data_IF_608155280311
#
_entry.id   IF_608155280311
#
_cell.length_a   1.000
_cell.length_b   1.000
_cell.length_c   1.000
_cell.angle_alpha   90.00
_cell.angle_beta   90.00
_cell.angle_gamma   90.00
#
_symmetry.space_group_name_H-M   'P 1'
#
loop_
_entity.id
_entity.type
_entity.pdbx_description
1 polymer ?
#
# COMPACT_ATOMS: atom_id res chain seq x y z
N UNK A 1 66.19 15.31 -33.12
CA UNK A 1 66.07 16.51 -32.12
C UNK A 1 65.25 17.10 -31.12
N UNK A 2 64.07 17.35 -31.66
CA UNK A 2 63.05 17.45 -30.57
C UNK A 2 62.41 16.31 -29.79
N UNK A 3 62.36 15.09 -30.59
CA UNK A 3 62.51 13.92 -29.67
C UNK A 3 63.11 13.40 -28.64
N UNK A 4 64.67 13.10 -29.07
CA UNK A 4 65.50 13.08 -28.03
C UNK A 4 65.32 13.56 -26.87
N UNK A 5 65.30 15.23 -27.47
CA UNK A 5 65.05 15.68 -26.24
C UNK A 5 64.18 15.19 -25.17
N UNK A 6 62.93 15.31 -25.65
CA UNK A 6 61.84 14.68 -24.50
C UNK A 6 61.69 13.08 -23.97
N UNK A 7 62.68 11.79 -24.60
CA UNK A 7 63.20 10.76 -23.81
C UNK A 7 64.40 11.23 -23.08
N UNK A 8 65.45 12.28 -23.35
CA UNK A 8 66.29 12.51 -22.02
C UNK A 8 65.56 13.12 -20.70
N UNK A 9 64.79 13.88 -21.32
CA UNK A 9 63.66 14.71 -19.93
C UNK A 9 62.85 13.95 -18.99
N UNK A 10 62.39 12.68 -19.66
CA UNK A 10 61.74 11.81 -19.17
C UNK A 10 62.25 10.41 -18.47
N UNK A 11 63.76 10.35 -19.14
CA UNK A 11 64.35 9.61 -18.31
C UNK A 11 65.10 10.28 -16.94
N UNK A 12 65.11 11.29 -17.18
CA UNK A 12 65.69 12.05 -15.75
C UNK A 12 64.69 12.43 -14.30
N UNK A 13 63.20 12.33 -15.08
CA UNK A 13 61.98 12.24 -14.40
C UNK A 13 60.84 11.43 -14.41
N UNK A 14 61.23 9.89 -14.34
CA UNK A 14 60.45 9.14 -14.76
C UNK A 14 60.07 8.91 -13.54
N UNK A 15 60.02 9.01 -12.03
CA UNK A 15 59.50 9.37 -11.12
C UNK A 15 58.31 10.56 -10.93
N UNK A 16 58.77 11.13 -11.56
CA UNK A 16 57.36 12.72 -11.83
C UNK A 16 56.51 12.04 -13.00
N UNK A 17 56.89 11.20 -14.26
CA UNK A 17 56.17 11.00 -15.52
C UNK A 17 55.10 9.74 -14.62
N UNK A 18 55.74 9.08 -13.70
CA UNK A 18 54.94 8.38 -13.07
C UNK A 18 53.84 8.27 -12.23
N UNK A 19 54.20 9.46 -11.37
CA UNK A 19 53.07 10.37 -10.36
C UNK A 19 51.76 10.71 -11.28
N UNK A 20 52.09 11.53 -12.11
CA UNK A 20 51.41 11.92 -13.08
C UNK A 20 50.53 11.58 -13.96
N UNK A 21 51.00 10.01 -14.32
CA UNK A 21 50.04 9.03 -15.10
C UNK A 21 48.95 8.74 -14.00
N UNK A 22 49.82 8.19 -13.19
CA UNK A 22 48.84 7.41 -11.94
C UNK A 22 47.95 8.26 -11.51
N UNK A 23 47.78 10.00 -11.12
CA UNK A 23 47.07 10.84 -10.84
C UNK A 23 45.71 10.87 -11.31
N UNK A 24 46.46 10.67 -12.97
CA UNK A 24 45.54 10.83 -14.34
C UNK A 24 44.48 9.64 -14.43
N UNK A 25 44.98 8.38 -13.66
CA UNK A 25 44.35 7.19 -13.81
C UNK A 25 43.83 7.06 -12.57
N UNK A 26 43.91 7.66 -11.23
CA UNK A 26 43.34 8.05 -10.36
C UNK A 26 42.15 8.79 -10.11
N UNK A 27 41.95 9.81 -11.28
CA UNK A 27 40.89 10.99 -11.04
C UNK A 27 39.86 10.19 -12.36
N UNK A 28 40.69 9.51 -13.26
CA UNK A 28 39.59 8.55 -14.07
C UNK A 28 38.57 7.66 -13.51
N UNK A 29 39.64 6.83 -12.92
CA UNK A 29 38.60 5.78 -12.10
C UNK A 29 37.87 6.37 -11.11
N UNK A 30 38.02 7.56 -10.21
CA UNK A 30 37.13 7.85 -9.42
C UNK A 30 36.14 8.72 -10.10
N UNK A 31 36.27 8.95 -11.27
CA UNK A 31 34.84 10.11 -12.18
C UNK A 31 33.68 8.51 -13.22
N UNK A 32 34.70 7.27 -13.40
CA UNK A 32 34.04 6.18 -13.59
C UNK A 32 33.39 5.51 -12.29
N UNK A 33 34.36 5.33 -11.21
CA UNK A 33 33.35 4.92 -9.85
C UNK A 33 32.13 5.51 -9.59
N UNK A 34 32.22 6.78 -9.41
CA UNK A 34 31.11 7.51 -9.23
C UNK A 34 30.08 7.22 -10.48
N UNK A 35 30.20 7.45 -11.47
CA UNK A 35 29.45 7.23 -12.60
C UNK A 35 28.99 6.03 -12.17
N UNK A 36 29.13 5.13 -12.05
CA UNK A 36 28.75 3.24 -11.68
C UNK A 36 28.43 3.80 -10.22
N UNK A 37 28.76 4.20 -9.19
CA UNK A 37 27.65 4.48 -8.19
C UNK A 37 26.35 5.09 -8.18
N UNK A 38 25.90 5.99 -9.44
CA UNK A 38 24.92 6.46 -9.21
C UNK A 38 24.27 5.61 -10.04
N UNK A 39 24.88 5.21 -11.01
CA UNK A 39 23.51 4.12 -11.89
C UNK A 39 23.11 2.25 -10.95
N UNK A 40 23.96 2.41 -9.72
CA UNK A 40 23.83 0.89 -9.22
C UNK A 40 22.56 2.21 -8.01
N UNK A 41 22.93 2.86 -7.91
CA UNK A 41 21.68 3.24 -6.77
C UNK A 41 20.52 3.42 -7.43
N UNK A 42 20.65 3.82 -8.76
CA UNK A 42 19.14 4.13 -9.40
C UNK A 42 18.81 2.45 -9.78
N UNK A 43 19.69 1.34 -9.93
CA UNK A 43 19.05 0.19 -9.91
C UNK A 43 18.68 -0.70 -8.90
N UNK A 44 19.53 0.06 -7.63
CA UNK A 44 18.68 -0.19 -5.93
C UNK A 44 17.77 0.27 -6.02
N UNK A 45 17.06 1.45 -6.07
CA UNK A 45 15.85 2.16 -5.98
C UNK A 45 14.64 1.29 -6.82
N UNK A 46 15.06 0.97 -8.30
CA UNK A 46 13.76 0.78 -8.98
C UNK A 46 13.73 -1.34 -8.37
N UNK A 47 14.78 -1.97 -8.42
CA UNK A 47 14.45 -2.82 -7.39
C UNK A 47 13.61 -3.36 -5.87
N UNK A 48 13.93 -2.49 -5.30
CA UNK A 48 13.81 -2.02 -3.76
C UNK A 48 11.66 -1.90 -4.62
N UNK A 49 11.75 -0.84 -5.36
CA UNK A 49 10.58 -0.57 -5.70
C UNK A 49 9.99 -1.52 -6.37
N UNK A 50 9.96 -2.53 -7.32
CA UNK A 50 9.79 -3.85 -7.75
C UNK A 50 9.41 -4.82 -6.76
N UNK A 51 10.40 -4.84 -6.05
CA UNK A 51 9.87 -5.78 -4.65
C UNK A 51 8.68 -5.19 -3.75
N UNK A 52 8.56 -4.29 -3.60
CA UNK A 52 7.56 -3.15 -3.15
C UNK A 52 6.23 -3.78 -3.46
N UNK A 53 6.23 -3.39 -5.12
CA UNK A 53 5.09 -3.88 -6.19
C UNK A 53 4.73 -5.09 -5.95
N UNK A 54 5.90 -5.69 -5.72
CA UNK A 54 5.59 -7.46 -5.69
C UNK A 54 4.38 -8.15 -4.63
N UNK A 55 5.03 -7.73 -3.38
CA UNK A 55 4.95 -7.51 -2.24
C UNK A 55 3.53 -7.18 -1.25
N UNK A 56 2.73 -6.13 -2.26
CA UNK A 56 1.71 -5.51 -2.46
C UNK A 56 0.57 -6.13 -3.21
N UNK A 57 1.21 -6.83 -4.34
CA UNK A 57 0.24 -8.00 -5.13
C UNK A 57 0.20 -9.19 -4.40
N UNK A 58 1.22 -9.58 -3.70
CA UNK A 58 0.95 -10.85 -2.72
C UNK A 58 0.07 -10.51 -1.70
N UNK A 59 -0.04 -9.50 -1.34
CA UNK A 59 -0.71 -9.20 0.24
C UNK A 59 -2.36 -9.50 -0.17
N UNK A 60 -2.24 -8.28 -1.40
CA UNK A 60 -3.53 -8.01 -2.17
C UNK A 60 -4.53 -9.59 -2.55
N UNK A 61 -3.87 -10.45 -2.90
CA UNK A 61 -4.03 -11.60 -3.39
C UNK A 61 -4.56 -12.74 -2.38
N UNK A 62 -3.72 -12.54 -0.76
CA UNK A 62 -4.14 -12.88 0.44
C UNK A 62 -5.58 -12.42 0.98
N UNK A 63 -5.32 -11.26 0.35
CA UNK A 63 -6.75 -10.08 0.76
C UNK A 63 -8.08 -11.10 -0.05
N UNK A 64 -8.23 -10.84 -1.36
CA UNK A 64 -8.95 -10.81 -2.35
C UNK A 64 -9.90 -12.24 -1.90
N UNK A 65 -8.43 -13.51 -1.58
CA UNK A 65 -8.72 -15.10 -0.83
C UNK A 65 -9.64 -14.93 0.15
N UNK A 66 -9.18 -14.20 1.05
CA UNK A 66 -9.44 -14.36 2.20
C UNK A 66 -11.18 -13.60 2.42
N UNK A 67 -11.27 -12.47 1.69
CA UNK A 67 -12.88 -11.88 1.34
C UNK A 67 -13.50 -12.91 0.76
N UNK A 68 -13.06 -13.56 -0.05
CA UNK A 68 -13.92 -14.72 -1.18
C UNK A 68 -14.22 -15.72 -0.50
N UNK A 69 -13.19 -16.52 0.87
CA UNK A 69 -13.39 -17.08 2.00
C UNK A 69 -14.47 -16.84 3.64
N UNK A 70 -14.59 -15.54 3.03
CA UNK A 70 -15.62 -14.69 4.31
C UNK A 70 -16.82 -14.64 3.39
N UNK A 71 -17.27 -14.33 2.44
CA UNK A 71 -18.45 -14.00 1.73
C UNK A 71 -18.98 -15.81 1.83
N UNK A 72 -18.05 -17.01 1.24
CA UNK A 72 -18.77 -18.49 1.32
C UNK A 72 -18.60 -18.74 3.02
N UNK A 73 -18.02 -18.07 3.75
CA UNK A 73 -18.68 -18.72 4.99
C UNK A 73 -19.98 -18.27 5.55
N UNK A 74 -19.82 -16.60 5.23
CA UNK A 74 -21.54 -15.99 5.71
C UNK A 74 -22.59 -16.73 4.81
N UNK A 75 -22.40 -17.36 3.75
CA UNK A 75 -23.47 -18.42 2.80
C UNK A 75 -23.71 -19.60 3.23
N UNK A 76 -22.69 -20.05 4.08
CA UNK A 76 -22.75 -21.64 4.11
C UNK A 76 -23.01 -21.75 5.95
N UNK A 77 -22.75 -20.96 6.59
CA UNK A 77 -22.81 -20.48 7.78
C UNK A 77 -23.82 -21.87 8.45
N UNK A 78 -24.88 -21.95 7.90
CA UNK A 78 -26.29 -22.85 8.53
C UNK A 78 -25.83 -24.46 8.39
N UNK A 79 -24.71 -24.30 6.80
CA UNK A 79 -24.63 -26.41 6.68
C UNK A 79 -23.24 -26.69 7.72
N UNK A 80 -22.51 -25.66 8.48
CA UNK A 80 -21.66 -25.92 9.82
C UNK A 80 -22.40 -27.05 10.54
N UNK A 81 -21.93 -28.43 10.73
CA UNK A 81 -22.69 -29.36 11.44
C UNK A 81 -22.33 -29.23 12.41
N UNK A 82 -22.18 -28.16 13.28
CA UNK A 82 -22.60 -27.33 14.75
C UNK A 82 -22.12 -26.08 15.06
N UNK A 83 -22.48 -25.52 15.91
CA UNK A 83 -21.98 -24.20 16.56
C UNK A 83 -20.72 -24.07 17.27
N UNK A 84 -20.31 -25.10 17.45
CA UNK A 84 -18.29 -24.95 17.84
C UNK A 84 -17.44 -24.82 16.51
N UNK A 85 -18.17 -26.03 15.42
CA UNK A 85 -17.05 -25.45 13.89
C UNK A 85 -17.64 -24.60 13.55
N UNK A 86 -18.49 -23.80 13.46
CA UNK A 86 -18.86 -22.59 12.72
C UNK A 86 -17.93 -21.43 13.36
N UNK A 87 -18.38 -21.02 14.94
CA UNK A 87 -17.40 -20.43 15.98
C UNK A 87 -15.91 -20.72 15.29
N UNK A 88 -14.91 -21.72 14.94
CA UNK A 88 -13.87 -22.29 14.95
C UNK A 88 -13.33 -21.31 13.83
N UNK A 89 -14.14 -21.94 12.36
CA UNK A 89 -13.88 -20.99 10.80
C UNK A 89 -14.20 -19.25 10.90
N UNK A 90 -14.92 -18.94 11.51
CA UNK A 90 -15.42 -17.80 12.22
C UNK A 90 -14.21 -17.04 12.69
N UNK A 91 -13.74 -17.71 14.07
CA UNK A 91 -12.31 -17.10 14.71
C UNK A 91 -11.33 -16.95 13.52
N UNK A 92 -11.33 -18.31 12.82
CA UNK A 92 -9.77 -18.29 11.68
C UNK A 92 -9.99 -16.94 10.71
N UNK A 93 -11.20 -17.26 10.14
CA UNK A 93 -11.51 -15.85 9.27
C UNK A 93 -10.94 -14.50 9.53
N UNK A 94 -11.62 -13.92 11.15
CA UNK A 94 -11.59 -12.66 12.18
C UNK A 94 -9.66 -12.70 12.08
N UNK A 95 -9.37 -13.50 12.46
CA UNK A 95 -7.42 -13.12 12.45
C UNK A 95 -6.70 -13.06 11.22
N UNK A 96 -7.31 -14.32 10.39
CA UNK A 96 -6.87 -13.71 9.11
C UNK A 96 -7.32 -12.12 8.92
N UNK A 97 -8.31 -11.44 8.75
CA UNK A 97 -8.87 -10.48 8.41
C UNK A 97 -7.93 -9.38 9.15
N UNK A 98 -7.57 -9.55 10.58
CA UNK A 98 -6.62 -8.45 11.50
C UNK A 98 -5.27 -8.50 11.08
N UNK A 99 -5.25 -9.77 10.82
CA UNK A 99 -3.85 -9.99 10.00
C UNK A 99 -3.46 -9.25 8.78
N UNK A 100 -4.57 -9.36 8.15
CA UNK A 100 -4.40 -8.87 6.24
C UNK A 100 -4.34 -7.25 6.51
N UNK A 101 -5.01 -6.48 7.74
CA UNK A 101 -5.39 -5.11 7.89
C UNK A 101 -4.16 -4.55 8.50
N UNK A 102 -3.06 -5.14 9.49
CA UNK A 102 -2.11 -4.51 9.70
C UNK A 102 -0.88 -4.71 8.70
N UNK A 103 -1.04 -5.88 8.24
CA UNK A 103 0.22 -6.29 7.09
C UNK A 103 -0.24 -4.89 5.92
N UNK A 104 -1.73 -4.44 5.91
CA UNK A 104 -1.53 -3.70 4.50
C UNK A 104 -1.46 -2.11 4.70
N UNK A 105 -1.23 -1.90 5.97
CA UNK A 105 -0.71 -0.82 6.53
C UNK A 105 0.75 -0.18 5.77
N UNK A 106 1.69 -1.44 5.90
CA UNK A 106 2.96 -1.36 5.47
C UNK A 106 2.83 -0.76 4.02
N UNK A 107 1.85 -0.93 3.17
CA UNK A 107 1.62 -0.39 1.67
C UNK A 107 0.97 0.35 1.08
N UNK A 108 0.05 0.57 2.47
CA UNK A 108 -1.54 1.35 1.78
C UNK A 108 -1.15 2.48 3.62
N UNK A 109 -0.47 3.78 2.89
CA UNK A 109 -0.42 4.28 4.53
C UNK A 109 -1.66 5.28 4.44
N UNK A 110 -2.40 5.66 6.08
CA UNK A 110 -3.39 6.36 6.13
C UNK A 110 -3.14 7.74 5.13
N UNK A 111 -4.05 8.07 5.67
CA UNK A 111 -4.36 9.44 4.68
C UNK A 111 -4.46 10.53 6.24
N UNK A 112 -4.07 11.64 5.27
CA UNK A 112 -3.70 12.91 6.34
C UNK A 112 -2.84 12.71 7.76
N UNK A 113 -1.84 11.96 7.74
CA UNK A 113 -1.73 11.26 9.14
C UNK A 113 -0.77 12.56 10.06
N UNK A 114 -0.81 13.87 9.32
CA UNK A 114 0.12 14.98 10.25
C UNK A 114 -1.24 15.37 11.12
N UNK A 115 -2.65 15.55 11.03
CA UNK A 115 -3.61 15.83 11.73
C UNK A 115 -4.79 15.24 12.67
N UNK A 116 -4.46 13.88 12.50
CA UNK A 116 -5.31 13.38 13.09
C UNK A 116 -4.95 11.97 14.10
N UNK A 117 -5.19 11.91 14.97
CA UNK A 117 -5.50 10.71 15.94
C UNK A 117 -3.34 10.64 15.88
N UNK A 118 -3.11 11.83 16.41
CA UNK A 118 -1.57 12.59 16.83
C UNK A 118 -0.55 11.43 18.08
N UNK A 119 -1.55 10.97 19.13
CA UNK A 119 -1.78 10.19 20.19
C UNK A 119 -1.64 8.83 20.04
N UNK A 120 -2.14 8.06 18.48
CA UNK A 120 -1.62 6.71 18.40
C UNK A 120 -0.40 6.56 17.72
N UNK A 121 0.06 5.13 17.77
CA UNK A 121 1.20 4.99 17.05
C UNK A 121 1.57 5.37 15.26
N UNK A 122 2.47 5.96 14.98
CA UNK A 122 2.57 6.29 13.61
C UNK A 122 1.70 5.97 12.59
N UNK A 123 1.71 4.44 12.38
CA UNK A 123 1.18 3.73 11.36
C UNK A 123 -0.89 3.58 11.79
N UNK A 124 -1.14 4.16 12.68
CA UNK A 124 -2.68 4.46 13.14
C UNK A 124 -2.80 5.59 13.32
N UNK A 125 -1.93 6.52 12.92
CA UNK A 125 -2.39 7.80 12.76
C UNK A 125 -2.81 8.37 11.71
N UNK A 126 -3.37 9.49 11.59
CA UNK A 126 -4.58 9.88 10.15
C UNK A 126 -5.49 9.02 9.95
N UNK A 127 -6.57 8.77 8.58
CA UNK A 127 -7.58 7.98 8.01
C UNK A 127 -6.97 7.04 7.57
N UNK A 128 -7.68 5.74 7.84
CA UNK A 128 -7.46 4.39 7.53
C UNK A 128 -7.85 4.92 6.02
N UNK A 129 -6.85 4.27 4.62
CA UNK A 129 -7.17 3.72 3.77
C UNK A 129 -8.52 3.21 2.74
N UNK A 130 -9.03 3.58 2.14
CA UNK A 130 -10.48 3.11 1.68
C UNK A 130 -10.09 1.37 1.22
N UNK A 131 -9.14 0.70 0.69
CA UNK A 131 -8.66 -0.46 0.61
C UNK A 131 -8.75 -1.31 2.02
N UNK A 132 -8.18 -0.56 2.93
CA UNK A 132 -8.46 -1.09 4.06
C UNK A 132 -9.52 -1.54 5.07
N UNK A 133 -10.25 -0.16 4.57
CA UNK A 133 -11.66 -0.58 4.85
C UNK A 133 -12.49 -1.09 5.13
N UNK A 134 -12.63 -1.98 3.53
CA UNK A 134 -13.07 -2.95 3.01
C UNK A 134 -12.69 -4.40 4.04
N UNK A 135 -11.42 -4.59 4.19
CA UNK A 135 -10.98 -5.54 5.47
C UNK A 135 -11.46 -5.39 6.89
N UNK A 136 -11.94 -4.05 7.09
CA UNK A 136 -12.64 -4.03 8.65
C UNK A 136 -14.02 -4.07 8.52
N UNK A 137 -14.48 -3.52 7.60
CA UNK A 137 -16.41 -3.66 7.76
C UNK A 137 -16.41 -5.11 7.13
N UNK A 138 -15.86 -5.90 6.38
CA UNK A 138 -15.79 -7.60 6.56
C UNK A 138 -15.72 -7.96 7.73
N UNK A 139 -14.29 -7.73 8.58
CA UNK A 139 -14.29 -8.17 10.22
C UNK A 139 -15.31 -7.76 10.79
N UNK A 140 -16.19 -6.84 10.81
CA UNK A 140 -17.37 -6.21 11.69
C UNK A 140 -18.80 -7.09 11.17
N UNK A 141 -18.91 -7.41 9.74
CA UNK A 141 -19.86 -8.20 9.55
C UNK A 141 -19.70 -9.70 9.53
N UNK A 142 -18.37 -10.44 9.75
CA UNK A 142 -18.28 -11.51 9.98
C UNK A 142 -18.04 -11.27 11.72
N UNK A 143 -17.57 -10.45 12.48
CA UNK A 143 -17.41 -10.52 13.73
C UNK A 143 -19.21 -10.80 14.22
N UNK A 144 -19.99 -9.69 13.56
CA UNK A 144 -21.40 -9.99 13.73
C UNK A 144 -22.39 -11.43 13.40
N UNK A 145 -21.56 -12.63 12.88
CA UNK A 145 -22.26 -13.03 11.89
C UNK A 145 -22.88 -14.15 13.14
N UNK A 146 -23.92 -14.82 13.36
CA UNK A 146 -24.35 -16.24 13.62
C UNK A 146 -24.61 -16.77 13.28
N UNK A 147 -24.27 -18.25 13.62
CA UNK A 147 -24.54 -19.61 12.94
C UNK A 147 -26.20 -19.49 12.27
N UNK A 148 -26.87 -19.30 13.17
CA UNK A 148 -28.16 -19.21 12.88
C UNK A 148 -28.82 -17.91 13.58
N UNK A 149 -30.07 -17.14 13.08
CA UNK A 149 -30.15 -15.52 12.70
C UNK A 149 -28.99 -14.35 12.46
N UNK A 150 -29.50 -12.62 12.92
CA UNK A 150 -28.85 -12.12 11.89
C UNK A 150 -29.44 -11.98 10.54
N UNK A 151 -28.88 -11.35 9.57
CA UNK A 151 -29.05 -10.97 8.16
C UNK A 151 -28.56 -11.78 7.51
N UNK A 152 -29.87 -12.11 6.47
CA UNK A 152 -29.18 -13.56 6.07
C UNK A 152 -28.03 -13.79 5.23
N UNK A 153 -27.35 -15.09 4.83
CA UNK A 153 -26.08 -15.54 4.52
C UNK A 153 -25.99 -14.59 3.32
N UNK A 154 -26.51 -15.09 2.54
CA UNK A 154 -26.62 -14.35 0.93
C UNK A 154 -26.36 -12.86 1.23
N UNK A 155 -27.43 -11.99 1.67
CA UNK A 155 -27.21 -10.68 2.56
C UNK A 155 -25.55 -10.29 2.53
N UNK A 156 -25.22 -10.61 3.46
CA UNK A 156 -23.67 -10.90 4.04
C UNK A 156 -22.70 -11.44 3.36
N UNK A 157 -22.75 -11.91 2.55
CA UNK A 157 -21.88 -12.66 1.33
C UNK A 157 -21.91 -12.00 0.09
N UNK A 158 -23.24 -11.12 -0.29
CA UNK A 158 -23.19 -10.06 -1.72
C UNK A 158 -22.44 -8.84 -0.62
N UNK A 159 -22.94 -8.21 0.08
CA UNK A 159 -22.16 -7.19 0.95
C UNK A 159 -20.30 -7.21 0.95
N UNK A 160 -19.63 -8.64 1.80
CA UNK A 160 -18.42 -8.87 1.52
C UNK A 160 -17.83 -8.91 -0.26
N UNK A 161 -18.45 -9.36 -0.57
CA UNK A 161 -18.32 -9.28 -2.17
C UNK A 161 -18.47 -7.88 -3.00
N UNK A 162 -19.17 -6.90 -2.32
CA UNK A 162 -18.72 -5.11 -2.48
C UNK A 162 -17.60 -4.91 -2.02
N UNK A 163 -17.55 -5.09 -0.64
CA UNK A 163 -16.00 -5.14 -0.10
C UNK A 163 -14.50 -5.64 -0.96
N UNK A 164 -15.28 -6.91 -1.47
CA UNK A 164 -13.91 -7.40 -2.69
C UNK A 164 -13.98 -6.45 -3.72
N UNK A 165 -14.82 -6.11 -4.25
CA UNK A 165 -15.01 -4.96 -5.33
C UNK A 165 -14.01 -3.85 -5.35
N UNK A 166 -14.35 -3.12 -3.87
CA UNK A 166 -13.93 -1.89 -3.64
C UNK A 166 -12.04 -2.38 -3.19
N UNK A 167 -11.45 -3.04 -2.77
CA UNK A 167 -10.52 -3.84 -2.54
C UNK A 167 -9.94 -3.97 -3.84
N UNK A 168 -10.19 -4.85 -4.97
CA UNK A 168 -9.43 -4.79 -5.98
C UNK A 168 -9.57 -3.57 -7.10
N UNK A 169 -10.25 -3.09 -7.13
CA UNK A 169 -10.21 -1.64 -7.38
C UNK A 169 -8.65 -0.32 -7.06
N UNK A 170 -9.22 -0.80 -5.84
CA UNK A 170 -8.09 0.04 -5.17
C UNK A 170 -6.69 -0.64 -5.12
N UNK A 171 -6.44 -1.60 -5.19
CA UNK A 171 -5.62 -2.44 -5.32
C UNK A 171 -4.41 -2.55 -7.30
N UNK A 172 -5.72 -2.29 -8.02
CA UNK A 172 -5.53 -2.11 -9.46
C UNK A 172 -5.14 -0.53 -9.44
N UNK A 173 -5.36 0.38 -8.90
CA UNK A 173 -5.23 1.74 -8.77
C UNK A 173 -3.56 2.06 -8.13
N UNK A 174 -3.28 1.14 -7.38
CA UNK A 174 -2.17 1.30 -6.76
C UNK A 174 -0.96 0.88 -7.75
N UNK A 175 -1.48 -0.43 -8.24
CA UNK A 175 -0.47 -1.25 -9.19
C UNK A 175 -0.17 -0.83 -10.25
N UNK A 176 -0.85 -0.06 -10.96
CA UNK A 176 -0.83 -0.01 -12.69
C UNK A 176 0.18 1.26 -13.24
N UNK A 177 1.01 0.79 -13.72
CA UNK A 177 2.21 1.32 -14.16
C UNK A 177 2.35 2.25 -15.44
N UNK A 178 1.13 1.92 -16.73
CA UNK A 178 0.98 2.85 -17.40
C UNK A 178 0.74 4.64 -16.97
N UNK A 179 0.01 4.05 -15.75
CA UNK A 179 0.15 5.62 -15.16
C UNK A 179 1.25 6.23 -14.16
N UNK A 180 1.91 5.60 -14.25
CA UNK A 180 3.35 5.96 -14.01
C UNK A 180 4.36 6.85 -14.84
N UNK A 181 4.12 6.48 -15.84
CA UNK A 181 5.20 7.54 -16.83
C UNK A 181 4.30 8.50 -17.47
N UNK A 182 3.21 8.42 -17.60
CA UNK A 182 1.97 9.28 -17.74
C UNK A 182 2.50 11.00 -16.50
N UNK A 183 3.00 10.66 -15.56
CA UNK A 183 2.85 11.49 -14.16
C UNK A 183 3.65 13.01 -14.10
N UNK A 184 4.23 13.37 -14.93
CA UNK A 184 5.00 15.07 -14.75
C UNK A 184 4.08 16.01 -15.16
N UNK A 185 2.79 15.99 -15.13
CA UNK A 185 2.21 17.18 -15.50
C UNK A 185 0.75 17.43 -15.71
N UNK A 186 -0.09 16.67 -15.38
CA UNK A 186 -1.50 16.97 -16.28
C UNK A 186 -2.37 16.02 -15.00
N UNK A 187 -1.92 14.99 -13.76
CA UNK A 187 -2.97 14.25 -13.34
C UNK A 187 -2.91 14.41 -11.93
N UNK A 188 -2.86 15.46 -11.06
CA UNK A 188 -3.16 15.98 -9.97
C UNK A 188 -4.84 15.96 -9.49
N UNK A 189 -5.51 16.06 -10.48
CA UNK A 189 -6.96 16.56 -10.27
C UNK A 189 -7.64 14.95 -10.50
N UNK A 190 -7.13 13.97 -11.24
CA UNK A 190 -7.42 12.87 -12.02
C UNK A 190 -7.83 11.98 -10.62
N UNK A 191 -6.26 11.94 -10.04
CA UNK A 191 -5.79 10.82 -8.72
C UNK A 191 -6.71 11.69 -7.55
N UNK A 192 -7.02 12.58 -7.60
CA UNK A 192 -7.70 13.41 -6.45
C UNK A 192 -9.48 12.70 -6.56
N UNK A 193 -9.82 13.18 -7.97
CA UNK A 193 -11.20 12.49 -8.17
C UNK A 193 -11.23 11.10 -8.32
N UNK A 194 -10.75 9.98 -8.21
CA UNK A 194 -10.59 8.80 -7.81
C UNK A 194 -10.49 8.37 -6.58
N UNK A 195 -9.73 9.18 -5.58
CA UNK A 195 -9.57 8.71 -4.39
C UNK A 195 -11.24 9.36 -3.58
N UNK A 196 -11.49 10.71 -4.15
CA UNK A 196 -12.99 10.97 -3.90
C UNK A 196 -14.00 10.36 -4.10
N UNK A 197 -13.74 9.39 -4.82
CA UNK A 197 -14.59 8.10 -5.22
C UNK A 197 -14.60 6.72 -4.82
N UNK A 198 -13.28 6.26 -4.35
CA UNK A 198 -12.89 5.20 -3.26
C UNK A 198 -13.35 5.21 -2.07
N UNK A 199 -13.02 6.85 -1.55
CA UNK A 199 -13.64 7.18 0.10
C UNK A 199 -15.01 7.53 -0.02
N UNK A 200 -15.83 7.78 -1.09
CA UNK A 200 -17.52 8.10 -0.88
C UNK A 200 -17.82 6.44 -1.47
N UNK A 201 -17.67 5.64 -2.17
CA UNK A 201 -17.72 4.08 -2.07
C UNK A 201 -17.54 3.63 -0.73
N UNK A 202 -16.36 3.79 -0.35
CA UNK A 202 -16.11 3.48 1.26
C UNK A 202 -17.52 3.67 1.78
N UNK A 203 -17.80 5.03 2.18
CA UNK A 203 -18.40 5.55 2.79
C UNK A 203 -20.08 4.67 2.36
N UNK A 204 -20.50 4.50 1.95
CA UNK A 204 -21.26 3.91 1.28
C UNK A 204 -21.58 2.78 1.93
N UNK A 205 -20.78 1.92 1.81
CA UNK A 205 -20.67 0.67 2.59
C UNK A 205 -20.89 0.32 3.99
N UNK A 206 -19.78 1.21 4.77
CA UNK A 206 -20.28 1.73 5.67
C UNK A 206 -21.79 2.17 6.57
N UNK A 207 -22.15 3.14 5.48
CA UNK A 207 -23.56 3.49 5.81
C UNK A 207 -24.11 2.13 5.71
N UNK A 208 -24.20 1.01 4.62
CA UNK A 208 -24.98 -0.19 4.33
C UNK A 208 -24.33 -0.66 5.73
N UNK A 209 -23.28 -1.01 6.02
CA UNK A 209 -23.11 -1.93 7.45
C UNK A 209 -23.63 -1.35 9.03
N UNK A 210 -23.75 -0.05 9.02
CA UNK A 210 -24.57 0.60 9.90
C UNK A 210 -25.96 0.19 9.71
N UNK A 211 -25.74 0.61 8.68
CA UNK A 211 -27.93 0.06 8.86
C UNK A 211 -28.06 -1.30 8.90
N UNK A 212 -27.29 -1.93 8.76
CA UNK A 212 -27.36 -3.84 9.05
C UNK A 212 -27.33 -3.50 10.42
N UNK A 213 -26.56 -3.34 10.99
CA UNK A 213 -25.90 -3.54 12.33
C UNK A 213 -25.89 -2.01 13.72
N UNK A 214 -27.17 -1.96 13.93
CA UNK A 214 -27.41 -0.72 14.82
C UNK A 214 -26.88 -0.77 15.91
N UNK A 215 -25.57 -0.06 16.35
CA UNK A 215 -25.01 -0.25 17.83
C UNK A 215 -23.44 -0.39 17.45
N UNK A 216 -22.72 -0.41 16.34
CA UNK A 216 -22.27 -1.01 16.03
C UNK A 216 -21.11 0.79 16.01
N UNK A 217 -20.09 0.61 16.87
CA UNK A 217 -19.48 2.22 17.08
C UNK A 217 -17.87 1.85 16.72
N UNK A 218 -18.02 1.83 15.24
CA UNK A 218 -16.22 2.16 14.33
C UNK A 218 -15.94 3.17 14.29
N UNK A 219 -14.76 3.30 14.50
CA UNK A 219 -13.77 4.65 15.09
C UNK A 219 -14.11 5.97 14.02
N UNK A 220 -15.07 6.76 14.45
CA UNK A 220 -15.49 7.86 13.26
C UNK A 220 -14.04 8.63 12.70
N UNK A 221 -15.05 8.24 11.76
CA UNK A 221 -14.79 8.92 10.27
C UNK A 221 -15.76 10.70 10.40
N UNK A 222 -14.86 11.84 10.52
CA UNK A 222 -15.29 12.77 9.65
C UNK A 222 -14.52 13.95 8.90
N UNK A 223 -14.08 12.82 7.45
CA UNK A 223 -13.34 13.44 6.84
C UNK A 223 -13.82 14.62 5.71
N UNK A 224 -15.03 15.47 6.84
CA UNK A 224 -15.89 16.18 5.84
C UNK A 224 -15.54 17.97 6.94
N UNK A 225 -14.69 17.66 8.01
CA UNK A 225 -14.39 18.52 8.71
C UNK A 225 -13.03 19.78 8.55
N UNK A 226 -13.45 20.23 6.91
CA UNK A 226 -13.59 21.82 6.32
C UNK A 226 -14.13 22.26 5.76
N UNK A 227 -14.75 22.87 7.08
CA UNK A 227 -15.15 24.36 6.85
C UNK A 227 -14.15 25.13 6.90
N UNK A 228 -13.98 26.11 5.84
CA UNK A 228 -12.79 27.06 5.57
C UNK A 228 -13.82 28.03 6.71
N UNK A 229 -13.11 28.49 8.07
CA UNK A 229 -12.88 29.77 8.88
C UNK A 229 -13.60 30.63 7.86
N UNK A 230 -14.96 31.17 7.70
CA UNK A 230 -15.37 32.04 7.50
C UNK A 230 -14.71 33.43 8.35
N UNK A 231 -13.34 33.82 7.62
CA UNK A 231 -13.11 34.87 8.42
C UNK A 231 -14.41 36.27 8.40
N UNK A 232 -14.57 36.47 9.71
CA UNK A 232 -15.51 37.60 9.62
C UNK A 232 -14.33 38.73 10.34
#
# INVERSE_FOLDING_TARGET
MAFDNIWQILADNVGTVVTVVSAIAAVIGALASRAETRKQRQLRTEQLRQAIDSSSLDWGNAAIDTLARAAMLARTRHLHGNEGAFQTARAATLINLTSLIDRGRMFFPNLESDHHGLSKEGAYQGFRAPILDCLVWTFEEIHALTREGGPTGENSGAFIDDCRKLLVSELQAHLDPRRLDQIVGRYTSQARKRQQQAISRAEELRAQLLTRRPGLSIDTWNRNQEQPETVQ
#
